data_IF_031164084049
#
_entry.id   IF_031164084049
#
_cell.length_a   1.000
_cell.length_b   1.000
_cell.length_c   1.000
_cell.angle_alpha   90.00
_cell.angle_beta   90.00
_cell.angle_gamma   90.00
#
_symmetry.space_group_name_H-M   'P 1'
#
loop_
_entity.id
_entity.type
_entity.pdbx_description
1 polymer ?
#
# COMPACT_ATOMS: atom_id res chain seq x y z
N UNK A 1 17.54 38.11 18.20
CA UNK A 1 15.76 37.30 17.66
C UNK A 1 16.59 36.47 15.94
N UNK A 2 16.68 35.35 16.40
CA UNK A 2 16.78 33.57 15.82
C UNK A 2 15.34 34.17 14.77
N UNK A 3 15.26 34.07 13.45
CA UNK A 3 14.34 33.50 12.17
C UNK A 3 14.15 32.22 12.25
N UNK A 4 13.42 30.95 12.32
CA UNK A 4 13.77 29.92 11.97
C UNK A 4 13.18 29.68 10.59
N UNK A 5 13.49 29.57 9.48
CA UNK A 5 12.86 29.37 8.32
C UNK A 5 12.78 28.09 7.93
N UNK A 6 12.20 27.06 8.19
CA UNK A 6 11.47 25.99 7.75
C UNK A 6 11.08 25.74 6.37
N UNK A 7 11.87 25.79 5.43
CA UNK A 7 12.14 25.51 4.13
C UNK A 7 11.57 24.10 4.27
N UNK A 8 9.98 24.17 3.45
CA UNK A 8 9.23 23.09 3.13
C UNK A 8 10.06 22.18 1.91
N UNK A 9 11.12 22.10 1.74
CA UNK A 9 11.61 21.29 0.82
C UNK A 9 11.64 19.93 0.94
N UNK A 10 11.16 19.01 -0.27
CA UNK A 10 11.52 17.91 -0.19
C UNK A 10 10.42 16.62 0.77
N UNK A 11 9.70 16.27 0.58
CA UNK A 11 8.49 15.35 0.76
C UNK A 11 9.47 14.14 0.27
N UNK A 12 10.21 13.86 0.68
CA UNK A 12 11.48 12.35 -0.06
C UNK A 12 9.75 11.17 0.14
N UNK A 13 9.82 10.56 -0.24
CA UNK A 13 8.93 9.08 -0.50
C UNK A 13 9.67 8.61 0.37
N UNK A 14 9.21 7.88 1.46
CA UNK A 14 9.19 6.87 2.23
C UNK A 14 8.92 5.88 1.72
N UNK A 15 9.92 5.52 1.49
CA UNK A 15 9.44 3.92 0.64
C UNK A 15 9.58 3.05 2.27
N UNK A 16 8.29 2.87 2.75
CA UNK A 16 8.42 1.86 4.13
C UNK A 16 9.12 0.54 3.65
N UNK A 17 9.91 -0.03 4.24
CA UNK A 17 10.32 -1.35 3.77
C UNK A 17 9.20 -2.38 4.22
N UNK A 18 8.74 -2.93 3.06
CA UNK A 18 8.17 -4.09 3.11
C UNK A 18 8.43 -5.11 4.12
N UNK A 19 7.73 -5.02 4.90
CA UNK A 19 7.89 -5.93 6.43
C UNK A 19 8.29 -7.56 5.94
N UNK A 20 9.45 -7.54 5.75
CA UNK A 20 9.74 -9.11 5.56
C UNK A 20 8.72 -10.30 6.62
N UNK A 21 7.86 -9.93 6.57
CA UNK A 21 7.12 -11.30 6.66
C UNK A 21 7.68 -12.30 5.93
N UNK A 22 8.91 -13.33 5.90
CA UNK A 22 9.53 -13.75 5.23
C UNK A 22 8.58 -15.18 5.36
N UNK A 23 7.58 -15.41 5.85
CA UNK A 23 6.57 -16.70 5.43
C UNK A 23 5.49 -17.21 4.22
N UNK A 24 5.42 -15.61 3.37
CA UNK A 24 4.50 -15.27 2.37
C UNK A 24 4.94 -15.58 1.22
N UNK A 25 4.33 -16.96 0.26
CA UNK A 25 4.95 -17.12 -0.60
C UNK A 25 3.79 -16.45 -1.46
N UNK A 26 4.59 -16.30 -3.16
CA UNK A 26 4.10 -15.95 -4.02
C UNK A 26 3.24 -16.13 -4.42
N UNK A 27 2.22 -17.09 -4.26
CA UNK A 27 1.13 -17.62 -3.99
C UNK A 27 -0.05 -17.07 -3.38
N UNK A 28 0.38 -16.85 -2.03
CA UNK A 28 -0.97 -15.96 -1.29
C UNK A 28 -1.16 -14.73 -1.29
N UNK A 29 -2.69 -15.00 -1.22
CA UNK A 29 -2.88 -13.66 -1.45
C UNK A 29 -2.83 -12.83 -0.14
N UNK A 30 -2.93 -11.10 -0.55
CA UNK A 30 -2.10 -9.94 -0.15
C UNK A 30 -3.26 -9.00 0.06
N UNK A 31 -3.62 -9.06 1.06
CA UNK A 31 -4.44 -7.37 0.92
C UNK A 31 -3.85 -6.37 0.73
N UNK A 32 -4.17 -5.38 -0.25
CA UNK A 32 -3.49 -4.30 -0.75
C UNK A 32 -4.22 -3.29 -0.77
N UNK A 33 -3.44 -1.40 -0.34
CA UNK A 33 -4.18 -0.11 -0.58
C UNK A 33 -2.92 0.14 -1.82
N UNK A 34 -3.92 0.55 -3.10
CA UNK A 34 -3.36 0.66 -4.33
C UNK A 34 -3.46 2.20 -4.63
N UNK A 35 -2.78 3.17 -4.74
CA UNK A 35 -2.99 4.59 -5.74
C UNK A 35 -2.40 4.35 -7.01
N UNK A 36 -3.36 4.86 -7.61
CA UNK A 36 -3.13 4.92 -8.77
C UNK A 36 -3.16 6.28 -9.56
N UNK A 37 -2.08 6.53 -10.90
CA UNK A 37 -2.49 8.26 -11.16
C UNK A 37 -3.83 8.39 -12.05
N UNK A 38 -4.08 7.64 -12.75
CA UNK A 38 -4.99 7.28 -13.55
C UNK A 38 -6.80 7.47 -12.98
N UNK A 39 -7.78 8.58 -12.94
CA UNK A 39 -8.77 7.97 -12.19
C UNK A 39 -9.60 6.47 -12.66
N UNK A 40 -10.36 5.78 -11.75
CA UNK A 40 -10.95 4.76 -12.28
C UNK A 40 -10.12 3.75 -12.38
N UNK A 41 -9.14 3.54 -12.92
CA UNK A 41 -8.11 2.58 -13.27
C UNK A 41 -7.96 1.25 -12.25
N UNK A 42 -8.20 0.19 -13.04
CA UNK A 42 -7.80 -0.87 -12.42
C UNK A 42 -6.59 -1.86 -12.92
N UNK A 43 -5.50 -2.29 -12.13
CA UNK A 43 -4.51 -2.88 -12.62
C UNK A 43 -5.20 -4.33 -12.79
N UNK A 44 -4.60 -5.04 -13.65
CA UNK A 44 -5.48 -6.58 -13.96
C UNK A 44 -5.34 -7.24 -13.15
N UNK A 45 -4.09 -7.78 -12.34
CA UNK A 45 -3.96 -8.60 -10.94
C UNK A 45 -4.50 -7.93 -9.61
N UNK A 46 -5.57 -7.18 -9.70
CA UNK A 46 -6.07 -6.62 -8.58
C UNK A 46 -7.68 -6.70 -8.47
N UNK A 47 -7.78 -7.74 -7.42
CA UNK A 47 -9.01 -7.78 -6.56
C UNK A 47 -10.10 -6.54 -6.12
N UNK A 48 -10.37 -6.14 -6.36
CA UNK A 48 -10.85 -4.30 -5.86
C UNK A 48 -11.93 -5.34 -4.14
N UNK A 49 -11.42 -4.66 -3.22
CA UNK A 49 -12.31 -4.59 -2.07
C UNK A 49 -13.38 -3.65 -1.60
N UNK A 50 -12.88 -2.20 -1.74
CA UNK A 50 -13.19 -1.63 -1.66
C UNK A 50 -12.52 0.00 -2.28
N UNK A 51 -13.87 1.00 -2.50
CA UNK A 51 -12.75 2.18 -3.09
C UNK A 51 -13.14 3.25 -2.78
N UNK A 52 -11.80 3.99 -1.99
CA UNK A 52 -12.32 5.06 -0.81
C UNK A 52 -12.06 6.27 -1.84
N UNK A 53 -11.61 6.43 -3.09
CA UNK A 53 -11.59 7.70 -3.86
C UNK A 53 -11.60 7.41 -5.80
N UNK A 54 -11.30 8.12 -6.40
CA UNK A 54 -11.34 7.44 -8.13
C UNK A 54 -9.83 7.20 -7.91
N UNK A 55 -8.80 7.60 -7.61
CA UNK A 55 -7.50 7.36 -7.29
C UNK A 55 -6.74 6.38 -6.23
N UNK A 56 -7.74 6.42 -5.17
CA UNK A 56 -7.49 5.43 -3.83
C UNK A 56 -8.37 4.02 -3.81
N UNK A 57 -7.90 2.86 -3.59
CA UNK A 57 -8.51 1.80 -3.41
C UNK A 57 -7.71 0.68 -2.49
N UNK A 58 -8.39 -0.26 -1.84
CA UNK A 58 -8.37 -1.37 -1.20
C UNK A 58 -8.51 -2.74 -2.14
N UNK A 59 -7.61 -3.42 -2.33
CA UNK A 59 -7.45 -4.73 -3.02
C UNK A 59 -6.90 -6.09 -2.45
N UNK A 60 -7.39 -7.12 -3.02
CA UNK A 60 -6.64 -8.20 -3.00
C UNK A 60 -5.30 -8.84 -4.05
N UNK A 61 -4.41 -9.19 -4.22
CA UNK A 61 -3.53 -9.80 -5.23
C UNK A 61 -2.51 -10.54 -4.45
N UNK A 62 -2.03 -11.64 -5.86
CA UNK A 62 -0.81 -12.26 -4.84
C UNK A 62 0.43 -11.80 -4.57
N UNK A 63 1.09 -12.23 -3.81
CA UNK A 63 2.69 -11.46 -3.49
C UNK A 63 3.45 -11.57 -4.79
N UNK A 64 3.45 -12.41 -5.45
CA UNK A 64 4.15 -12.89 -5.92
C UNK A 64 3.95 -11.42 -7.92
N UNK A 65 2.90 -11.08 -7.48
CA UNK A 65 2.61 -9.77 -8.84
C UNK A 65 2.53 -8.34 -7.92
N UNK A 66 3.06 -8.12 -6.56
CA UNK A 66 3.74 -6.97 -6.44
C UNK A 66 4.66 -6.00 -7.05
N UNK A 67 5.58 -6.97 -7.68
CA UNK A 67 6.43 -6.33 -8.20
C UNK A 67 5.98 -5.74 -9.44
N UNK A 68 5.41 -7.00 -10.36
CA UNK A 68 4.74 -5.70 -11.37
C UNK A 68 3.70 -4.91 -11.13
N UNK A 69 3.04 -5.00 -10.25
CA UNK A 69 2.07 -3.77 -9.83
C UNK A 69 2.71 -2.57 -9.50
N UNK A 70 4.29 -2.57 -8.66
CA UNK A 70 4.67 -1.52 -8.81
C UNK A 70 5.46 -0.89 -9.86
N UNK A 71 5.41 -1.65 -10.87
CA UNK A 71 6.24 -1.15 -11.94
C UNK A 71 5.40 -0.69 -13.00
N UNK A 72 4.13 -1.08 -12.81
CA UNK A 72 2.44 0.23 -13.65
C UNK A 72 3.07 1.58 -13.59
N UNK A 73 3.09 2.15 -14.84
CA UNK A 73 3.29 3.37 -14.76
C UNK A 73 2.45 4.23 -14.47
N UNK A 74 0.65 3.39 -14.57
CA UNK A 74 -0.48 4.12 -13.51
C UNK A 74 -0.74 3.80 -11.82
N UNK A 75 0.31 3.06 -11.48
CA UNK A 75 0.05 3.11 -10.36
C UNK A 75 1.42 4.08 -9.41
N UNK A 76 0.90 4.36 -8.50
CA UNK A 76 1.42 5.77 -7.81
C UNK A 76 2.33 5.01 -6.32
N UNK A 77 1.53 4.38 -5.36
CA UNK A 77 2.10 3.42 -4.81
C UNK A 77 1.15 2.46 -4.50
N UNK A 78 1.78 1.38 -3.83
CA UNK A 78 1.35 0.08 -3.23
C UNK A 78 1.82 0.01 -1.71
N UNK A 79 0.58 -0.52 -0.98
CA UNK A 79 0.84 -0.61 0.44
C UNK A 79 0.42 -1.65 0.59
N UNK A 80 0.52 -2.80 1.46
CA UNK A 80 0.14 -4.25 1.38
C UNK A 80 0.19 -3.98 2.89
N UNK A 81 -1.21 -3.77 3.46
CA UNK A 81 -2.40 -4.11 4.43
C UNK A 81 -1.66 -4.80 5.50
N UNK A 82 -1.65 -4.17 6.89
CA UNK A 82 -1.35 -5.40 7.79
C UNK A 82 -2.20 -6.07 8.01
N UNK A 83 -2.74 -7.08 8.57
CA UNK A 83 -3.66 -7.71 9.59
C UNK A 83 -3.09 -6.96 10.99
N UNK A 84 -4.23 -6.33 11.17
CA UNK A 84 -3.94 -5.63 13.06
C UNK A 84 -4.61 -6.66 13.68
N UNK A 85 -3.62 -7.58 14.06
CA UNK A 85 -4.18 -8.80 15.12
C UNK A 85 -5.20 -7.92 16.10
N UNK A 86 -6.39 -8.22 16.39
CA UNK A 86 -6.96 -7.70 17.58
C UNK A 86 -6.58 -7.47 18.96
N UNK A 87 -6.03 -6.14 19.72
CA UNK A 87 -5.76 -6.63 21.08
C UNK A 87 -6.06 -7.82 21.55
N UNK A 88 -5.36 -8.50 22.11
CA UNK A 88 -5.82 -9.82 22.91
C UNK A 88 -6.95 -8.98 24.22
N UNK A 89 -8.04 -9.35 23.98
CA UNK A 89 -8.80 -9.00 25.27
C UNK A 89 -8.61 -10.60 26.34
N UNK A 90 -7.34 -10.69 27.01
CA UNK A 90 -7.29 -11.63 28.18
C UNK A 90 -8.23 -10.57 29.12
N UNK A 91 -9.49 -10.69 29.36
CA UNK A 91 -9.76 -10.17 30.83
C UNK A 91 -10.96 -11.07 31.09
N UNK A 92 -10.16 -11.96 31.60
CA UNK A 92 -10.89 -13.12 32.82
C UNK A 92 -11.42 -11.87 34.60
#
# INVERSE_FOLDING_TARGET
>A
MVKLAISSNSLKRVQIPVSRDASLKPTDEVEIAVRVTKPNYVPKDVKVRARIDETLFTGKTLRGKLEALNADDAVASVQIGHTIRAPRTDQD
#
